data_IF_801981976592
#
_entry.id   IF_801981976592
#
_cell.length_a   1.000
_cell.length_b   1.000
_cell.length_c   1.000
_cell.angle_alpha   90.00
_cell.angle_beta   90.00
_cell.angle_gamma   90.00
#
_symmetry.space_group_name_H-M   'P 1'
#
loop_
_entity.id
_entity.type
_entity.pdbx_description
1 polymer ?
#
# COMPACT_ATOMS: atom_id res chain seq x y z
N UNK A 1 7.13 59.75 63.38
CA UNK A 1 5.44 60.71 62.48
C UNK A 1 5.50 58.99 61.33
N UNK A 2 4.70 58.59 60.89
CA UNK A 2 4.33 57.81 59.86
C UNK A 2 4.69 58.04 58.68
N UNK A 3 5.18 57.30 58.04
CA UNK A 3 4.73 56.43 56.80
C UNK A 3 5.85 55.96 55.56
N UNK A 4 5.83 54.87 55.33
CA UNK A 4 5.26 53.40 54.64
C UNK A 4 5.72 53.95 53.05
N UNK A 5 6.78 52.75 52.91
CA UNK A 5 6.85 52.22 51.71
C UNK A 5 5.65 52.19 51.11
N UNK A 6 5.88 52.71 49.73
CA UNK A 6 5.40 51.98 48.27
C UNK A 6 6.65 51.98 47.09
N UNK A 7 6.63 50.41 46.63
CA UNK A 7 7.22 50.25 45.31
C UNK A 7 6.72 50.50 44.66
N UNK A 8 7.26 51.76 43.21
CA UNK A 8 6.76 51.95 42.51
C UNK A 8 6.48 50.09 40.77
N UNK A 9 5.21 49.69 41.23
CA UNK A 9 5.13 48.74 40.08
C UNK A 9 4.96 49.10 38.89
N UNK A 10 5.88 48.15 38.03
CA UNK A 10 6.01 48.30 36.34
C UNK A 10 4.65 48.01 35.90
N UNK A 11 4.07 48.98 34.97
CA UNK A 11 3.15 48.50 33.89
C UNK A 11 3.92 48.05 32.90
N UNK A 12 3.92 47.04 32.36
CA UNK A 12 3.89 46.43 31.41
C UNK A 12 2.52 46.08 30.49
N UNK A 13 2.57 47.29 29.71
CA UNK A 13 0.96 47.07 29.34
C UNK A 13 1.48 45.56 27.72
N UNK A 14 0.16 44.95 28.09
CA UNK A 14 0.57 43.75 27.72
C UNK A 14 -0.34 44.26 26.41
N UNK A 15 -0.05 44.16 25.22
CA UNK A 15 -0.44 44.48 23.55
C UNK A 15 -1.46 43.32 23.81
N UNK A 16 -2.28 42.99 23.67
CA UNK A 16 -3.37 41.76 23.15
C UNK A 16 -3.28 41.95 21.56
N UNK A 17 -1.92 40.99 21.03
CA UNK A 17 -2.54 40.60 19.74
C UNK A 17 -3.55 39.92 19.61
N UNK A 18 -4.73 40.48 18.96
CA UNK A 18 -5.62 39.94 18.23
C UNK A 18 -5.13 39.06 17.32
N UNK A 19 -5.23 37.80 17.67
CA UNK A 19 -5.44 36.67 16.61
C UNK A 19 -6.47 36.60 15.61
N UNK A 20 -5.54 36.96 13.99
CA UNK A 20 -6.95 37.01 13.08
C UNK A 20 -7.87 35.68 12.90
N UNK A 21 -9.11 35.93 13.07
CA UNK A 21 -10.20 35.00 12.61
C UNK A 21 -9.43 34.22 11.17
N UNK A 22 -8.99 33.28 11.01
CA UNK A 22 -9.25 32.54 9.60
C UNK A 22 -8.10 31.69 9.11
N UNK A 23 -7.32 30.89 9.99
CA UNK A 23 -6.26 29.93 9.76
C UNK A 23 -7.00 28.76 9.69
N UNK A 24 -7.83 27.67 8.90
CA UNK A 24 -8.64 26.15 8.66
C UNK A 24 -7.49 26.00 9.44
N UNK A 25 -7.66 25.52 10.82
CA UNK A 25 -6.89 24.45 11.68
C UNK A 25 -6.99 23.15 10.71
N UNK A 26 -6.30 22.46 9.73
CA UNK A 26 -6.21 21.65 9.04
C UNK A 26 -6.03 20.36 9.84
N UNK A 27 -7.20 20.03 10.06
CA UNK A 27 -7.14 18.89 11.12
C UNK A 27 -6.96 17.31 10.56
N UNK A 28 -6.18 17.01 9.81
CA UNK A 28 -5.70 15.86 8.86
C UNK A 28 -4.44 16.30 8.43
N UNK A 29 -3.53 16.09 9.04
CA UNK A 29 -2.19 16.27 8.56
C UNK A 29 -1.96 17.64 7.69
N UNK A 30 -2.92 18.68 7.54
CA UNK A 30 -2.08 19.70 6.80
C UNK A 30 -2.84 19.98 4.87
N UNK A 31 -3.65 18.54 5.14
CA UNK A 31 -4.35 18.48 3.91
C UNK A 31 -5.53 18.81 3.62
N UNK A 32 -6.02 19.64 2.54
CA UNK A 32 -7.44 20.30 2.61
C UNK A 32 -8.89 18.89 1.56
N UNK A 33 -9.43 18.34 2.63
CA UNK A 33 -10.27 17.43 2.14
C UNK A 33 -11.75 17.92 1.90
N UNK A 34 -11.98 19.37 1.82
CA UNK A 34 -13.56 20.17 1.95
C UNK A 34 -14.35 19.13 0.51
N UNK A 35 -13.66 18.92 -0.87
CA UNK A 35 -13.79 18.43 -2.13
C UNK A 35 -13.38 16.92 -2.21
N UNK A 36 -13.38 16.28 -1.29
CA UNK A 36 -12.79 14.95 -1.98
C UNK A 36 -13.88 14.00 -2.42
N UNK A 37 -13.27 12.96 -3.25
CA UNK A 37 -14.18 12.12 -4.04
C UNK A 37 -14.73 10.69 -2.70
N UNK A 38 -14.15 10.80 -1.79
CA UNK A 38 -14.41 9.91 -0.22
C UNK A 38 -14.98 10.40 0.53
N UNK A 39 -15.89 9.84 1.18
CA UNK A 39 -16.18 10.41 2.57
C UNK A 39 -15.23 11.08 3.66
N UNK A 40 -15.10 12.57 3.93
CA UNK A 40 -13.90 13.08 4.83
C UNK A 40 -14.14 12.10 6.33
N UNK A 41 -15.62 12.13 6.60
CA UNK A 41 -15.72 11.23 8.33
C UNK A 41 -15.24 10.21 7.85
N UNK A 42 -15.01 9.59 7.25
CA UNK A 42 -14.24 7.96 6.93
C UNK A 42 -12.69 8.24 6.71
N UNK A 43 -12.20 9.18 6.55
CA UNK A 43 -10.66 9.47 6.36
C UNK A 43 -10.00 9.56 7.81
N UNK A 44 -8.77 8.54 8.29
CA UNK A 44 -8.45 8.83 9.27
C UNK A 44 -6.89 9.04 9.65
N UNK A 45 -6.44 9.89 10.74
CA UNK A 45 -5.07 9.66 10.94
C UNK A 45 -4.59 8.81 11.82
N UNK A 46 -3.34 8.06 10.64
CA UNK A 46 -3.02 6.42 11.09
C UNK A 46 -1.80 7.38 12.19
N UNK A 47 -0.90 8.26 11.41
CA UNK A 47 0.16 8.77 11.90
C UNK A 47 -0.38 10.08 12.05
N UNK A 48 0.31 11.00 13.06
CA UNK A 48 0.34 12.26 12.89
C UNK A 48 0.95 12.93 12.46
N UNK A 49 1.30 14.08 11.47
CA UNK A 49 1.83 14.24 10.96
C UNK A 49 2.48 13.94 9.60
N UNK A 50 2.27 14.72 8.54
CA UNK A 50 2.93 14.66 6.86
C UNK A 50 4.05 14.34 6.97
N UNK A 51 4.94 12.81 6.16
CA UNK A 51 5.87 13.11 6.11
C UNK A 51 6.90 12.19 7.43
N UNK A 52 6.00 12.03 8.18
CA UNK A 52 6.07 11.27 9.73
C UNK A 52 7.25 9.95 9.39
N UNK A 53 6.43 8.84 7.72
CA UNK A 53 7.18 7.72 7.85
C UNK A 53 7.22 8.83 6.24
N UNK A 54 9.29 8.73 6.03
CA UNK A 54 9.75 8.70 4.90
C UNK A 54 9.62 8.09 4.03
N UNK A 55 9.39 8.27 2.75
CA UNK A 55 9.49 7.90 1.92
C UNK A 55 11.00 7.66 0.89
N UNK A 56 11.09 7.00 0.43
CA UNK A 56 12.64 6.78 -0.41
C UNK A 56 12.61 7.53 -1.61
N UNK A 57 13.77 8.05 -1.80
CA UNK A 57 13.73 9.08 -3.38
C UNK A 57 14.54 8.67 -4.02
N UNK A 58 15.52 7.81 -3.75
CA UNK A 58 17.19 7.42 -4.52
C UNK A 58 17.12 6.11 -3.90
N UNK A 59 16.37 4.78 -4.52
CA UNK A 59 17.32 3.65 -3.56
C UNK A 59 18.18 3.19 -4.12
N UNK A 60 18.64 2.71 -3.15
CA UNK A 60 19.60 1.53 -3.33
C UNK A 60 19.68 0.41 -3.22
N UNK A 61 20.70 -0.34 -4.29
CA UNK A 61 20.23 -1.92 -4.49
C UNK A 61 21.46 -2.65 -3.98
N UNK A 62 21.38 -3.63 -3.71
CA UNK A 62 21.76 -5.23 -3.52
C UNK A 62 21.89 -6.05 -4.68
N UNK A 63 22.82 -6.86 -4.82
CA UNK A 63 22.49 -7.92 -5.78
C UNK A 63 21.40 -9.22 -5.26
N UNK A 64 20.93 -10.14 -5.74
CA UNK A 64 20.23 -10.82 -5.49
C UNK A 64 21.19 -11.91 -4.31
N UNK A 65 22.17 -12.34 -4.33
CA UNK A 65 22.52 -13.08 -2.98
C UNK A 65 23.23 -12.54 -2.20
N UNK A 66 23.48 -11.07 -2.44
CA UNK A 66 23.88 -10.60 -1.16
C UNK A 66 22.51 -9.76 -0.59
N UNK A 67 21.55 -9.68 -0.94
CA UNK A 67 20.40 -9.69 -0.24
C UNK A 67 19.43 -10.58 0.19
N UNK A 68 20.31 -12.02 -0.43
CA UNK A 68 19.88 -13.32 0.62
C UNK A 68 20.37 -13.67 1.12
N UNK A 69 21.86 -12.61 1.71
CA UNK A 69 22.75 -13.05 3.02
C UNK A 69 21.92 -12.40 3.68
N UNK A 70 21.28 -10.92 3.23
CA UNK A 70 20.77 -9.53 4.29
C UNK A 70 19.88 -10.36 5.04
N UNK A 71 18.82 -10.48 4.17
CA UNK A 71 17.33 -10.69 4.46
C UNK A 71 17.01 -12.29 5.06
N UNK A 72 17.55 -12.93 4.12
CA UNK A 72 17.48 -14.58 4.34
C UNK A 72 16.37 -14.83 3.71
N UNK A 73 15.86 -16.29 2.73
CA UNK A 73 15.41 -16.78 1.17
C UNK A 73 14.21 -16.51 1.75
N UNK A 74 13.52 -15.97 3.16
CA UNK A 74 12.24 -16.05 3.44
C UNK A 74 11.29 -14.93 3.68
N UNK A 75 12.11 -13.77 3.45
CA UNK A 75 11.89 -12.37 3.02
C UNK A 75 10.87 -12.07 2.51
N UNK A 76 9.55 -12.02 2.60
CA UNK A 76 8.93 -11.05 1.14
C UNK A 76 9.09 -10.16 0.80
N UNK A 77 9.09 -10.18 -0.86
CA UNK A 77 9.84 -8.63 -1.52
C UNK A 77 8.86 -8.99 -2.76
N UNK A 78 8.45 -7.30 -2.75
CA UNK A 78 7.27 -7.02 -4.39
C UNK A 78 8.81 -7.08 -5.37
N UNK A 79 8.29 -7.18 -6.41
CA UNK A 79 8.71 -7.92 -7.57
C UNK A 79 8.16 -7.50 -8.40
N UNK A 80 8.83 -6.44 -9.06
CA UNK A 80 8.35 -5.86 -10.30
C UNK A 80 9.50 -6.34 -11.38
N UNK A 81 8.41 -6.39 -12.82
CA UNK A 81 9.48 -6.99 -13.81
C UNK A 81 8.92 -6.39 -15.43
N UNK A 82 9.97 -5.67 -15.21
CA UNK A 82 9.82 -4.88 -17.09
C UNK A 82 11.09 -4.40 -17.61
N UNK A 83 10.49 -4.90 -19.46
CA UNK A 83 11.40 -4.73 -20.29
C UNK A 83 12.60 -5.63 -19.55
N UNK A 84 12.59 -7.15 -19.26
CA UNK A 84 14.11 -7.56 -18.62
C UNK A 84 14.92 -7.52 -17.89
N UNK A 85 14.64 -6.37 -17.01
CA UNK A 85 14.66 -6.20 -15.58
C UNK A 85 13.84 -6.41 -14.72
N UNK A 86 14.32 -6.78 -13.49
CA UNK A 86 13.60 -6.99 -12.18
C UNK A 86 14.10 -6.22 -11.07
N UNK A 87 13.27 -5.98 -10.36
CA UNK A 87 13.80 -5.13 -8.91
C UNK A 87 13.09 -6.01 -8.20
N UNK A 88 12.79 -6.12 -6.59
CA UNK A 88 12.70 -6.37 -5.70
C UNK A 88 12.50 -5.38 -4.42
N UNK A 89 11.92 -5.47 -3.92
CA UNK A 89 11.57 -4.33 -2.76
C UNK A 89 10.96 -5.07 -1.11
N UNK A 90 11.72 -5.37 -0.40
CA UNK A 90 11.45 -6.22 0.87
C UNK A 90 10.44 -5.81 1.26
N UNK A 91 9.81 -6.18 2.28
CA UNK A 91 8.80 -5.75 3.38
C UNK A 91 9.47 -5.66 4.36
N UNK A 92 11.02 -6.11 4.60
CA UNK A 92 11.35 -5.71 5.67
C UNK A 92 11.84 -3.89 5.98
N UNK A 93 12.10 -3.30 4.29
CA UNK A 93 12.21 -2.03 4.05
C UNK A 93 10.78 -1.14 3.64
N UNK A 94 9.71 -1.92 3.36
CA UNK A 94 8.54 -1.46 2.41
C UNK A 94 7.85 -0.81 3.93
N UNK A 95 7.77 -1.94 5.10
CA UNK A 95 6.65 -1.49 6.12
C UNK A 95 7.66 -0.20 7.43
N UNK A 96 8.61 0.18 6.68
CA UNK A 96 9.15 1.38 7.41
C UNK A 96 9.01 2.54 6.58
N UNK A 97 8.70 2.32 5.48
CA UNK A 97 8.89 3.59 4.67
C UNK A 97 8.02 3.89 3.71
N UNK A 98 6.90 2.13 3.16
CA UNK A 98 5.20 3.32 2.80
C UNK A 98 5.57 2.99 1.25
N UNK A 99 6.57 3.89 0.80
CA UNK A 99 6.72 4.32 -0.46
C UNK A 99 8.12 4.23 -1.24
N UNK A 100 8.68 3.87 -2.01
CA UNK A 100 9.59 3.87 -2.69
C UNK A 100 9.73 4.62 -4.31
N UNK A 101 10.12 5.85 -4.84
CA UNK A 101 10.50 6.16 -5.75
C UNK A 101 11.26 6.17 -6.30
N UNK A 102 11.06 5.33 -7.74
CA UNK A 102 12.21 4.38 -8.35
C UNK A 102 12.14 5.14 -10.26
N UNK A 103 13.16 4.30 -10.74
CA UNK A 103 12.71 4.22 -12.21
C UNK A 103 13.40 2.81 -12.66
N UNK A 104 12.74 1.61 -13.40
CA UNK A 104 13.03 0.40 -13.75
C UNK A 104 13.10 0.69 -15.55
N UNK A 105 14.85 0.25 -15.96
CA UNK A 105 14.33 0.17 -17.37
C UNK A 105 14.14 1.68 -17.99
N UNK A 106 13.96 2.87 -17.17
CA UNK A 106 13.84 3.82 -17.60
C UNK A 106 12.68 4.45 -17.29
N UNK A 107 11.59 3.58 -16.85
CA UNK A 107 10.10 4.33 -16.76
C UNK A 107 9.98 4.65 -15.10
N UNK A 108 9.87 5.68 -15.07
CA UNK A 108 9.41 6.50 -13.32
C UNK A 108 8.38 5.45 -12.70
N UNK A 109 8.35 4.80 -11.86
CA UNK A 109 7.31 4.24 -10.93
C UNK A 109 7.32 4.54 -9.50
N UNK A 110 6.47 4.41 -8.90
CA UNK A 110 6.26 4.37 -7.55
C UNK A 110 5.88 3.11 -7.22
N UNK A 111 6.67 2.39 -6.02
CA UNK A 111 6.20 1.15 -5.32
C UNK A 111 5.82 1.59 -3.99
N UNK A 112 4.64 0.86 -3.44
CA UNK A 112 3.56 1.15 -2.59
C UNK A 112 3.34 0.13 -1.91
N UNK A 113 3.29 -0.02 -0.89
CA UNK A 113 2.82 -1.00 0.37
C UNK A 113 2.21 -0.48 1.53
N UNK A 114 1.08 -0.84 1.54
CA UNK A 114 0.33 -0.85 2.80
C UNK A 114 0.69 -1.83 3.72
N UNK A 115 1.13 -2.04 4.86
CA UNK A 115 1.36 -2.68 5.62
C UNK A 115 -0.21 -3.59 6.58
N UNK A 116 -0.93 -2.22 6.62
CA UNK A 116 -2.58 -2.75 7.13
C UNK A 116 -2.81 -3.48 6.33
N UNK A 117 -3.03 -3.59 4.94
CA UNK A 117 -4.00 -4.18 4.00
C UNK A 117 -3.04 -5.30 3.40
N UNK A 118 -2.24 -5.53 3.93
CA UNK A 118 -1.50 -6.11 2.99
C UNK A 118 -1.42 -5.87 1.52
N UNK A 119 -1.24 -5.16 1.03
CA UNK A 119 -1.37 -4.22 -0.48
C UNK A 119 -0.49 -4.02 -1.04
N UNK A 120 0.60 -4.52 -1.75
CA UNK A 120 1.55 -3.97 -2.47
C UNK A 120 1.57 -3.57 -3.88
N UNK A 121 1.09 -2.39 -4.38
CA UNK A 121 0.89 -1.86 -5.63
C UNK A 121 2.14 -0.93 -6.19
N UNK A 122 2.09 -1.30 -7.90
CA UNK A 122 3.31 -0.30 -8.20
C UNK A 122 2.71 0.41 -9.24
N UNK A 123 2.80 1.45 -9.47
CA UNK A 123 1.89 2.61 -10.45
C UNK A 123 3.39 3.33 -10.85
N UNK A 124 2.71 3.58 -12.28
CA UNK A 124 3.14 4.64 -12.81
C UNK A 124 3.78 5.87 -12.52
N UNK A 125 4.82 6.41 -12.07
CA UNK A 125 4.76 8.14 -11.89
C UNK A 125 4.25 8.85 -12.61
N UNK A 126 4.37 8.59 -13.96
CA UNK A 126 3.95 9.90 -14.79
C UNK A 126 2.61 9.46 -14.97
N UNK A 127 2.04 10.88 -14.41
CA UNK A 127 0.86 11.72 -14.35
C UNK A 127 0.61 12.65 -15.57
N UNK A 128 -0.62 12.46 -16.44
CA UNK A 128 -0.70 13.86 -17.15
C UNK A 128 0.24 14.27 -18.22
N UNK A 129 1.65 13.30 -18.43
CA UNK A 129 2.68 13.94 -18.94
C UNK A 129 3.87 14.31 -17.63
N UNK A 130 3.39 14.56 -16.21
CA UNK A 130 4.65 14.57 -15.60
C UNK A 130 4.87 13.49 -14.49
N UNK A 131 6.13 13.57 -14.46
CA UNK A 131 6.12 12.93 -13.41
C UNK A 131 6.49 13.37 -11.68
N UNK A 132 5.72 12.64 -11.00
CA UNK A 132 5.36 12.94 -9.89
C UNK A 132 6.12 12.41 -8.77
N UNK A 133 6.15 12.76 -7.86
CA UNK A 133 6.83 11.74 -6.56
C UNK A 133 6.13 12.32 -5.48
N UNK A 134 5.59 10.77 -4.81
CA UNK A 134 4.98 10.38 -4.03
C UNK A 134 5.34 10.52 -2.42
N UNK A 135 4.55 10.46 -1.83
CA UNK A 135 5.11 10.51 -0.22
C UNK A 135 4.18 10.13 0.91
N UNK A 136 4.05 9.90 2.38
CA UNK A 136 3.33 9.14 2.85
C UNK A 136 2.22 10.75 3.69
N UNK A 137 0.95 10.22 3.60
CA UNK A 137 0.42 11.90 4.00
C UNK A 137 0.30 11.16 5.45
N UNK A 138 0.01 9.86 5.89
CA UNK A 138 -0.42 9.71 7.45
C UNK A 138 -1.61 9.63 7.51
N UNK A 139 -2.35 9.65 6.54
CA UNK A 139 -3.89 9.59 6.76
C UNK A 139 -4.18 8.03 5.39
N UNK A 140 -5.30 7.77 6.39
CA UNK A 140 -5.95 6.42 5.84
C UNK A 140 -7.33 6.51 5.01
N UNK A 141 -7.55 5.83 5.17
CA UNK A 141 -9.50 5.61 4.16
C UNK A 141 -9.26 4.02 3.85
N UNK A 142 -10.21 3.78 4.83
CA UNK A 142 -10.88 2.03 4.61
C UNK A 142 -9.67 1.42 5.39
N UNK A 143 -8.75 1.78 6.23
CA UNK A 143 -7.25 1.10 6.70
C UNK A 143 -6.34 1.48 5.79
N UNK A 144 -6.41 1.61 4.38
CA UNK A 144 -5.42 1.63 3.36
C UNK A 144 -4.81 3.16 3.21
N UNK A 145 -3.87 3.33 2.90
CA UNK A 145 -2.74 4.06 3.03
C UNK A 145 -3.78 5.19 2.15
N UNK A 146 -3.89 6.84 2.41
CA UNK A 146 -3.59 7.59 1.47
C UNK A 146 -2.00 8.26 0.71
N UNK A 147 -1.91 8.30 -0.27
CA UNK A 147 -0.39 8.51 -0.55
C UNK A 147 -0.58 10.12 -0.84
N UNK A 148 0.26 10.97 -1.68
CA UNK A 148 -0.12 12.70 -1.47
C UNK A 148 1.15 11.97 -2.74
N UNK A 149 1.21 13.21 -3.83
CA UNK A 149 2.30 14.29 -4.85
C UNK A 149 2.80 15.32 -3.92
N UNK A 150 4.26 15.93 -4.05
CA UNK A 150 4.75 16.97 -3.64
C UNK A 150 4.46 17.88 -4.28
N UNK A 151 4.17 18.16 -5.70
CA UNK A 151 3.84 18.82 -6.67
C UNK A 151 2.65 19.59 -6.50
N UNK A 152 1.57 18.67 -6.20
CA UNK A 152 0.45 19.14 -6.15
C UNK A 152 -0.33 18.82 -4.73
N UNK A 153 -0.22 18.10 -3.56
CA UNK A 153 -0.54 17.77 -2.83
C UNK A 153 -2.19 17.18 -2.79
N UNK A 154 -2.29 16.58 -4.19
CA UNK A 154 -3.34 15.39 -4.53
C UNK A 154 -2.94 14.64 -3.54
N UNK A 155 -4.17 14.29 -2.61
CA UNK A 155 -4.17 12.87 -2.19
C UNK A 155 -4.74 11.79 -3.02
N UNK A 156 -3.78 10.40 -2.80
CA UNK A 156 -4.67 9.25 -3.55
C UNK A 156 -4.97 7.99 -3.05
N UNK A 157 -5.59 7.45 -3.28
CA UNK A 157 -5.76 6.40 -2.69
C UNK A 157 -5.19 4.74 -3.23
N UNK A 158 -4.60 4.09 -2.75
CA UNK A 158 -4.11 3.54 -2.98
C UNK A 158 -4.55 2.32 -3.71
N UNK A 159 -5.51 1.19 -3.35
CA UNK A 159 -6.51 0.47 -3.92
C UNK A 159 -7.26 0.77 -4.76
N UNK A 160 -8.17 2.15 -4.69
CA UNK A 160 -8.88 3.04 -5.72
C UNK A 160 -7.57 3.14 -6.53
N UNK A 161 -6.30 3.54 -7.19
CA UNK A 161 -5.51 3.55 -8.36
C UNK A 161 -6.07 5.17 -8.52
N UNK A 162 -6.55 6.26 -7.22
CA UNK A 162 -7.00 7.34 -7.99
C UNK A 162 -7.07 8.53 -6.95
N UNK A 163 -6.74 9.58 -7.61
CA UNK A 163 -6.31 10.64 -6.88
C UNK A 163 -8.05 11.64 -6.15
N UNK A 164 -7.93 11.52 -5.15
CA UNK A 164 -9.41 11.81 -4.47
C UNK A 164 -9.37 13.24 -4.43
N UNK A 165 -8.30 13.80 -4.20
CA UNK A 165 -8.38 15.71 -3.64
C UNK A 165 -7.56 16.08 -4.36
N UNK A 166 -7.67 17.49 -4.40
CA UNK A 166 -6.71 18.13 -5.53
C UNK A 166 -6.00 18.49 -6.85
N UNK A 167 -5.46 19.02 -7.30
CA UNK A 167 -5.15 18.88 -8.58
C UNK A 167 -5.27 17.67 -9.64
N UNK A 168 -5.64 17.03 -9.37
CA UNK A 168 -5.18 15.40 -9.51
C UNK A 168 -6.46 14.24 -9.67
N UNK A 169 -7.48 15.25 -8.91
CA UNK A 169 -8.70 14.82 -8.50
C UNK A 169 -9.61 14.10 -9.69
N UNK A 170 -10.03 12.71 -9.20
CA UNK A 170 -10.78 12.24 -10.31
C UNK A 170 -9.89 11.36 -11.31
N UNK A 171 -8.42 11.42 -11.16
CA UNK A 171 -7.51 10.87 -12.19
C UNK A 171 -6.89 9.31 -11.54
N UNK A 172 -7.08 8.55 -12.63
CA UNK A 172 -6.60 7.23 -12.06
C UNK A 172 -5.13 7.48 -11.99
N UNK A 173 -4.23 6.42 -11.27
CA UNK A 173 -2.96 5.50 -11.51
C UNK A 173 -2.99 4.41 -12.09
N UNK A 174 -2.03 4.39 -13.32
CA UNK A 174 -1.96 3.58 -14.13
C UNK A 174 -1.15 2.25 -13.42
N UNK A 175 -0.81 0.74 -13.37
CA UNK A 175 -0.66 -0.13 -12.58
C UNK A 175 0.82 -0.79 -13.20
N UNK A 176 1.37 -0.80 -12.75
CA UNK A 176 2.52 -1.60 -13.12
C UNK A 176 2.89 -3.01 -12.67
N UNK A 177 2.65 -4.08 -13.48
CA UNK A 177 2.64 -5.66 -13.06
C UNK A 177 3.64 -5.59 -12.05
N UNK A 178 3.25 -5.97 -10.49
CA UNK A 178 4.24 -7.05 -9.64
C UNK A 178 3.40 -8.10 -9.19
N UNK A 179 3.81 -8.81 -8.36
CA UNK A 179 4.21 -9.80 -7.40
C UNK A 179 4.86 -10.02 -6.10
N UNK A 180 3.79 -10.18 -5.04
CA UNK A 180 4.56 -11.09 -3.92
C UNK A 180 5.16 -11.50 -3.56
N UNK A 181 6.22 -12.46 -3.32
CA UNK A 181 7.05 -13.62 -3.61
C UNK A 181 8.45 -13.72 -2.49
N UNK A 182 8.13 -14.86 -1.94
CA UNK A 182 9.81 -15.48 -1.12
C UNK A 182 11.38 -14.91 -2.08
N UNK A 183 11.90 -14.12 -0.94
CA UNK A 183 13.23 -13.43 -1.77
C UNK A 183 14.42 -14.42 -2.65
N UNK A 184 14.00 -15.75 -1.81
CA UNK A 184 14.79 -17.32 -2.36
C UNK A 184 14.42 -17.30 -3.80
N UNK A 185 13.30 -17.63 -3.63
CA UNK A 185 12.67 -17.89 -5.14
C UNK A 185 12.68 -17.20 -6.48
N UNK A 186 12.56 -15.32 -6.10
CA UNK A 186 12.68 -14.64 -7.04
C UNK A 186 14.57 -14.59 -7.50
N UNK A 187 15.41 -14.75 -6.61
CA UNK A 187 17.05 -14.74 -6.81
C UNK A 187 17.37 -16.04 -7.50
N UNK A 188 16.48 -17.22 -7.51
CA UNK A 188 16.65 -18.70 -8.01
C UNK A 188 16.52 -18.35 -9.23
N UNK A 189 15.84 -17.58 -9.76
CA UNK A 189 14.74 -17.41 -11.15
C UNK A 189 15.98 -16.08 -11.76
N UNK A 190 15.69 -14.99 -10.88
CA UNK A 190 16.44 -13.89 -11.74
C UNK A 190 17.48 -13.29 -11.55
N UNK A 191 18.91 -13.75 -12.52
CA UNK A 191 20.27 -13.67 -11.92
C UNK A 191 20.85 -12.17 -12.20
N UNK A 192 19.88 -11.31 -12.89
CA UNK A 192 20.42 -9.92 -12.31
C UNK A 192 19.54 -9.08 -11.59
N UNK A 193 18.77 -9.92 -10.93
CA UNK A 193 17.80 -9.19 -9.79
C UNK A 193 18.45 -7.95 -8.87
N UNK A 194 17.99 -6.94 -8.98
CA UNK A 194 18.28 -6.04 -7.95
C UNK A 194 17.46 -5.75 -6.78
N UNK A 195 17.88 -5.57 -5.53
CA UNK A 195 16.81 -5.70 -4.48
C UNK A 195 17.05 -4.85 -3.58
N UNK A 196 15.99 -3.97 -3.32
CA UNK A 196 16.32 -2.49 -2.18
C UNK A 196 17.28 -2.66 -1.00
N UNK A 197 18.10 -2.01 -0.86
CA UNK A 197 19.08 -2.32 0.63
C UNK A 197 18.57 -1.99 1.58
N UNK A 198 18.69 -1.76 2.71
CA UNK A 198 18.43 -1.16 4.15
C UNK A 198 19.61 0.34 4.28
N UNK A 199 20.52 0.86 3.09
CA UNK A 199 21.01 1.83 2.98
C UNK A 199 20.06 3.03 2.12
N UNK A 200 18.94 3.43 3.57
CA UNK A 200 17.70 4.27 3.03
C UNK A 200 18.27 5.43 3.36
N UNK A 201 19.07 6.30 4.03
CA UNK A 201 19.59 7.07 4.98
C UNK A 201 18.96 7.90 6.21
N UNK A 202 17.85 6.39 6.94
CA UNK A 202 17.98 7.07 7.87
C UNK A 202 17.71 5.84 8.83
N UNK A 203 17.50 6.42 9.94
CA UNK A 203 17.89 5.01 11.42
C UNK A 203 16.49 4.42 11.37
N UNK A 204 16.44 3.33 10.78
CA UNK A 204 15.48 2.68 11.22
C UNK A 204 15.55 1.04 12.14
N UNK A 205 15.01 0.34 12.73
CA UNK A 205 15.61 -1.33 12.78
C UNK A 205 14.74 -2.12 11.65
N UNK A 206 16.00 -2.46 10.57
CA UNK A 206 14.88 -3.34 9.77
C UNK A 206 15.00 -4.79 9.82
N UNK A 207 15.48 -5.55 10.47
CA UNK A 207 15.97 -6.89 11.35
C UNK A 207 13.85 -6.88 12.21
N UNK A 208 13.42 -6.24 12.36
CA UNK A 208 11.87 -5.80 13.25
C UNK A 208 10.94 -5.55 12.42
N UNK A 209 9.73 -6.29 12.15
CA UNK A 209 8.78 -6.16 11.59
C UNK A 209 7.91 -5.22 12.24
N UNK A 210 7.49 -3.76 12.03
CA UNK A 210 6.66 -3.06 13.17
C UNK A 210 5.46 -3.71 13.40
N UNK A 211 4.44 -4.24 12.52
CA UNK A 211 3.70 -4.38 11.95
C UNK A 211 3.16 -6.31 12.46
N UNK A 212 4.05 -6.92 13.12
CA UNK A 212 3.71 -8.32 13.04
C UNK A 212 2.94 -8.73 13.51
N UNK A 213 2.71 -8.30 15.18
CA UNK A 213 1.97 -8.72 16.26
C UNK A 213 0.45 -8.15 15.40
N UNK A 214 0.16 -7.14 14.58
CA UNK A 214 -0.93 -6.68 13.88
C UNK A 214 -1.24 -7.88 12.90
N UNK A 215 -0.61 -8.49 12.11
CA UNK A 215 -0.31 -9.28 10.73
C UNK A 215 -1.34 -10.31 11.04
N UNK A 216 -0.74 -10.62 12.53
CA UNK A 216 -0.92 -12.52 13.12
C UNK A 216 -2.80 -12.61 13.66
N UNK A 217 -2.92 -11.25 14.00
CA UNK A 217 -4.27 -10.84 14.67
C UNK A 217 -4.96 -10.46 13.90
N UNK A 218 -6.36 -10.80 14.03
CA UNK A 218 -7.62 -11.14 13.62
C UNK A 218 -8.31 -9.68 13.45
N UNK A 219 -8.37 -8.66 14.82
CA UNK A 219 -8.32 -7.43 14.67
C UNK A 219 -7.92 -6.13 13.98
N UNK A 220 -8.83 -5.48 12.90
CA UNK A 220 -8.34 -4.65 12.56
C UNK A 220 -8.14 -3.38 13.49
N UNK A 221 -6.85 -2.62 12.67
CA UNK A 221 -6.52 -1.44 13.41
C UNK A 221 -7.24 -0.17 13.55
N UNK A 222 -7.81 -0.01 11.92
CA UNK A 222 -8.78 1.05 12.18
C UNK A 222 -9.66 0.46 11.73
N UNK A 223 -11.52 1.34 11.49
CA UNK A 223 -12.44 0.75 11.05
C UNK A 223 -12.63 1.19 9.58
N UNK A 224 -13.24 -0.21 9.31
CA UNK A 224 -13.64 -0.17 7.59
C UNK A 224 -14.90 -0.92 7.45
N UNK A 225 -15.22 -0.09 6.23
CA UNK A 225 -16.90 -0.45 6.19
C UNK A 225 -16.70 -2.44 4.84
N UNK A 226 -17.07 -3.29 6.10
CA UNK A 226 -16.92 -4.52 5.94
C UNK A 226 -18.40 -5.15 5.73
N UNK A 227 -19.52 -5.33 4.53
CA UNK A 227 -20.69 -5.91 5.14
C UNK A 227 -20.68 -7.25 4.89
N UNK A 228 -19.35 -8.03 4.71
CA UNK A 228 -19.28 -9.51 4.69
C UNK A 228 -18.59 -9.90 4.74
N UNK A 229 -18.92 -10.78 5.92
CA UNK A 229 -17.98 -12.06 7.20
C UNK A 229 -17.63 -13.00 6.43
N UNK A 230 -18.31 -14.06 5.18
CA UNK A 230 -18.18 -15.07 4.46
C UNK A 230 -16.54 -15.55 4.05
N UNK A 231 -15.67 -14.44 4.56
CA UNK A 231 -13.88 -15.08 5.04
C UNK A 231 -13.60 -14.03 5.87
N UNK A 232 -12.31 -14.38 6.24
CA UNK A 232 -11.47 -13.78 7.80
C UNK A 232 -10.79 -12.81 6.69
N UNK A 233 -11.20 -11.50 7.36
CA UNK A 233 -10.53 -10.38 7.31
C UNK A 233 -9.58 -9.88 6.69
N UNK A 234 -8.49 -10.49 7.25
CA UNK A 234 -7.28 -10.82 6.98
C UNK A 234 -6.81 -12.05 5.73
N UNK A 235 -7.84 -12.64 5.50
CA UNK A 235 -7.37 -13.85 4.23
C UNK A 235 -6.29 -13.20 3.15
N UNK A 236 -5.64 -13.94 2.63
CA UNK A 236 -4.65 -13.27 1.58
C UNK A 236 -5.99 -13.69 0.56
N UNK A 237 -5.48 -12.80 -0.62
CA UNK A 237 -6.86 -12.76 -1.61
C UNK A 237 -6.05 -12.33 -3.02
N UNK A 238 -6.49 -12.04 -4.34
CA UNK A 238 -6.06 -11.56 -5.14
C UNK A 238 -7.56 -11.12 -5.58
N UNK A 239 -7.75 -9.50 -6.15
CA UNK A 239 -8.61 -8.81 -6.54
C UNK A 239 -8.27 -8.76 -8.05
N UNK A 240 -8.75 -9.80 -9.28
CA UNK A 240 -9.27 -9.65 -10.30
C UNK A 240 -10.18 -8.92 -10.68
N UNK A 241 -9.92 -7.93 -11.69
CA UNK A 241 -10.93 -6.47 -12.34
C UNK A 241 -10.51 -6.32 -13.88
N UNK A 242 -11.71 -6.20 -14.19
CA UNK A 242 -11.71 -5.67 -15.80
C UNK A 242 -13.10 -4.59 -15.54
N UNK A 243 -13.11 -4.04 -16.76
CA UNK A 243 -13.87 -2.90 -16.74
C UNK A 243 -15.74 -3.48 -16.38
N UNK A 244 -15.92 -4.90 -16.96
CA UNK A 244 -17.48 -5.09 -16.58
C UNK A 244 -17.72 -5.62 -15.46
N UNK A 245 -16.40 -6.33 -14.66
CA UNK A 245 -16.73 -7.13 -13.30
C UNK A 245 -15.30 -7.41 -12.37
N UNK A 246 -15.55 -7.63 -10.86
CA UNK A 246 -14.85 -7.73 -10.51
C UNK A 246 -14.46 -9.16 -9.56
N UNK A 247 -13.57 -9.62 -9.25
CA UNK A 247 -13.80 -10.82 -8.13
C UNK A 247 -12.85 -10.96 -7.19
N UNK A 248 -13.04 -10.95 -6.06
CA UNK A 248 -11.81 -11.53 -4.81
C UNK A 248 -11.98 -12.93 -4.88
N UNK A 249 -10.85 -13.53 -4.85
CA UNK A 249 -10.41 -14.84 -4.48
C UNK A 249 -9.45 -14.88 -3.67
N UNK A 250 -10.08 -15.49 -2.81
CA UNK A 250 -8.90 -15.84 -1.49
C UNK A 250 -8.71 -17.29 -1.88
N UNK A 251 -7.13 -16.94 -1.15
CA UNK A 251 -6.17 -18.47 -1.59
C UNK A 251 -7.37 -19.37 -0.71
N UNK A 252 -7.84 -19.59 0.26
CA UNK A 252 -8.64 -20.56 0.54
C UNK A 252 -9.56 -21.50 -0.26
N UNK A 253 -9.70 -20.58 -1.36
CA UNK A 253 -10.96 -20.88 -2.23
C UNK A 253 -10.51 -21.78 -3.66
N UNK A 254 -9.04 -21.91 -3.80
CA UNK A 254 -8.14 -22.64 -5.05
C UNK A 254 -7.64 -23.78 -4.45
N UNK A 255 -7.56 -24.90 -5.20
CA UNK A 255 -6.96 -26.39 -5.08
C UNK A 255 -5.82 -26.03 -4.03
N UNK A 256 -5.87 -26.49 -3.27
CA UNK A 256 -4.95 -26.50 -2.01
C UNK A 256 -3.69 -27.74 -2.62
N UNK A 257 -3.97 -28.68 -3.55
CA UNK A 257 -2.68 -29.30 -4.14
C UNK A 257 -2.30 -29.03 -5.27
N UNK A 258 -2.35 -27.46 -6.22
CA UNK A 258 -2.15 -26.87 -6.67
C UNK A 258 -1.08 -25.74 -6.45
N UNK A 259 -0.26 -25.30 -7.27
CA UNK A 259 0.68 -24.18 -7.10
C UNK A 259 0.04 -22.95 -8.03
N UNK A 260 -0.88 -23.59 -9.07
CA UNK A 260 -1.49 -22.72 -10.39
C UNK A 260 -2.87 -23.02 -10.65
N UNK A 261 -3.58 -21.87 -11.05
CA UNK A 261 -5.69 -22.52 -11.27
C UNK A 261 -5.51 -21.19 -11.95
N UNK A 262 -6.31 -21.44 -13.52
CA UNK A 262 -6.76 -21.06 -14.74
C UNK A 262 -8.03 -20.52 -14.49
N UNK A 263 -8.39 -19.50 -13.66
CA UNK A 263 -9.72 -18.70 -13.25
C UNK A 263 -10.04 -17.93 -14.78
N UNK A 264 -11.64 -17.93 -15.08
CA UNK A 264 -12.36 -17.34 -15.90
C UNK A 264 -13.01 -16.10 -15.38
N UNK A 265 -12.78 -15.53 -15.88
CA UNK A 265 -13.41 -13.89 -15.86
C UNK A 265 -14.11 -13.66 -17.41
N UNK A 266 -15.63 -13.35 -17.60
CA UNK A 266 -15.96 -13.75 -18.63
C UNK A 266 -15.26 -14.67 -19.68
N UNK A 267 -14.79 -13.79 -20.47
CA UNK A 267 -14.21 -14.71 -22.00
C UNK A 267 -12.47 -14.48 -21.63
N UNK A 268 -12.31 -14.23 -20.70
CA UNK A 268 -10.48 -14.11 -20.23
C UNK A 268 -10.72 -15.23 -19.08
N UNK A 269 -8.82 -15.81 -19.48
CA UNK A 269 -8.35 -16.71 -18.49
C UNK A 269 -7.06 -16.04 -17.91
N UNK A 270 -7.43 -15.83 -16.24
CA UNK A 270 -6.43 -15.28 -15.75
C UNK A 270 -5.68 -16.47 -14.93
N UNK A 271 -4.54 -16.83 -14.85
CA UNK A 271 -3.61 -17.90 -14.37
C UNK A 271 -3.37 -17.16 -13.38
N UNK A 272 -4.22 -17.92 -11.78
CA UNK A 272 -3.07 -17.28 -10.92
C UNK A 272 -1.90 -18.75 -10.13
N UNK A 273 -1.31 -17.92 -9.22
CA UNK A 273 0.28 -18.94 -8.79
C UNK A 273 0.15 -18.38 -7.55
N UNK A 274 0.51 -19.91 -6.77
CA UNK A 274 -0.09 -19.44 -5.04
C UNK A 274 0.60 -20.73 -4.21
N UNK A 275 0.94 -20.48 -2.98
CA UNK A 275 1.19 -21.47 -2.10
C UNK A 275 0.86 -21.37 -0.59
N UNK A 276 -0.38 -22.17 -0.46
CA UNK A 276 -0.69 -22.11 1.12
C UNK A 276 0.44 -21.89 2.09
N UNK A 277 1.65 -22.12 1.97
CA UNK A 277 2.62 -22.41 3.02
C UNK A 277 3.43 -21.07 3.30
N UNK A 278 3.29 -20.55 2.21
CA UNK A 278 3.71 -19.39 2.51
C UNK A 278 2.76 -17.92 2.50
N UNK A 279 1.47 -18.67 2.35
CA UNK A 279 0.42 -17.48 2.07
C UNK A 279 0.84 -16.41 0.93
N UNK A 280 1.25 -17.38 -0.41
CA UNK A 280 1.16 -16.14 -1.83
C UNK A 280 0.53 -16.51 -2.79
N UNK A 281 -0.34 -15.62 -3.21
CA UNK A 281 -1.36 -15.38 -4.58
C UNK A 281 -0.97 -14.56 -4.96
N UNK A 282 -0.37 -15.20 -6.82
CA UNK A 282 -0.32 -14.09 -7.56
C UNK A 282 -0.76 -14.08 -8.76
N UNK A 283 -0.53 -13.07 -9.27
CA UNK A 283 -0.95 -13.04 -10.97
C UNK A 283 0.11 -12.52 -11.75
N UNK A 284 0.94 -13.09 -12.42
CA UNK A 284 2.31 -12.69 -13.02
C UNK A 284 2.01 -12.12 -14.08
N UNK A 285 1.22 -12.74 -15.05
CA UNK A 285 1.16 -12.24 -16.36
C UNK A 285 -0.58 -12.11 -16.26
N UNK A 286 -1.05 -11.03 -16.17
CA UNK A 286 -2.51 -10.82 -16.17
C UNK A 286 -2.66 -10.55 -17.93
N UNK A 287 -3.90 -10.53 -18.52
CA UNK A 287 -4.39 -10.10 -19.77
C UNK A 287 -4.22 -8.51 -19.44
N UNK A 288 -3.55 -7.99 -20.70
CA UNK A 288 -3.80 -6.30 -20.10
C UNK A 288 -5.41 -5.39 -19.51
N UNK A 289 -6.55 -5.93 -20.42
CA UNK A 289 -7.73 -5.68 -19.72
C UNK A 289 -8.08 -5.80 -18.04
N UNK A 290 -7.09 -6.91 -17.42
CA UNK A 290 -7.44 -7.48 -16.47
C UNK A 290 -6.07 -6.59 -14.84
N UNK A 291 -6.62 -5.91 -14.45
CA UNK A 291 -5.75 -5.47 -12.53
C UNK A 291 -6.34 -6.60 -12.21
N UNK A 292 -4.74 -6.82 -11.54
CA UNK A 292 -4.89 -7.90 -10.14
C UNK A 292 -3.98 -7.08 -8.92
N UNK A 293 -4.67 -7.27 -7.50
CA UNK A 293 -4.45 -6.57 -6.69
C UNK A 293 -4.48 -7.22 -5.39
N UNK A 294 -3.35 -7.79 -4.69
CA UNK A 294 -3.20 -8.89 -3.75
C UNK A 294 -3.10 -8.23 -2.63
N UNK A 295 -3.92 -8.28 -1.65
CA UNK A 295 -4.38 -8.06 -0.16
C UNK A 295 -4.93 -8.95 0.60
N UNK A 296 -5.00 -8.26 1.37
CA UNK A 296 -6.10 -8.82 2.69
C UNK A 296 -7.58 -8.90 2.31
N UNK A 297 -8.26 -9.25 2.76
CA UNK A 297 -9.93 -9.96 2.25
C UNK A 297 -10.20 -8.41 2.25
N UNK A 298 -10.51 -8.01 4.10
CA UNK A 298 -11.28 -7.13 4.20
C UNK A 298 -11.02 -5.29 3.35
N UNK A 299 -9.84 -5.22 2.80
CA UNK A 299 -9.23 -4.26 2.16
C UNK A 299 -9.86 -3.89 0.70
N UNK A 300 -9.68 -5.25 0.12
CA UNK A 300 -9.93 -5.66 -1.30
C UNK A 300 -11.74 -5.29 -1.12
N UNK A 301 -12.26 -5.69 -0.06
CA UNK A 301 -13.65 -5.98 -0.17
C UNK A 301 -14.33 -4.59 0.39
N UNK A 302 -13.58 -3.35 0.70
CA UNK A 302 -14.21 -2.23 1.49
C UNK A 302 -13.87 -1.37 0.04
N UNK A 303 -13.35 -1.69 -0.55
CA UNK A 303 -12.62 -0.71 -1.76
C UNK A 303 -13.55 -0.80 -3.63
N UNK A 304 -13.63 -2.80 -3.24
CA UNK A 304 -15.12 -3.36 -4.73
C UNK A 304 -16.04 -3.98 -3.79
N UNK A 305 -16.84 -3.08 -3.19
CA UNK A 305 -18.33 -3.65 -2.72
C UNK A 305 -19.25 -4.76 -3.33
N UNK A 306 -18.79 -4.33 -4.60
CA UNK A 306 -19.61 -5.09 -5.56
C UNK A 306 -18.70 -5.82 -6.01
N UNK A 307 -17.56 -6.39 -6.28
CA UNK A 307 -16.76 -7.65 -6.61
C UNK A 307 -17.33 -8.82 -6.19
N UNK A 308 -17.62 -9.36 -7.00
CA UNK A 308 -18.17 -11.18 -6.67
C UNK A 308 -17.07 -11.85 -6.01
N UNK A 309 -17.66 -12.77 -4.81
CA UNK A 309 -16.40 -13.83 -4.48
C UNK A 309 -16.49 -14.87 -4.76
N UNK A 310 -14.96 -15.47 -5.08
CA UNK A 310 -14.90 -16.77 -6.33
C UNK A 310 -15.28 -17.81 -5.48
N UNK A 311 -16.00 -18.67 -6.26
CA UNK A 311 -16.34 -20.24 -5.25
C UNK A 311 -15.79 -20.90 -4.67
N UNK A 312 -15.80 -21.66 -3.36
CA UNK A 312 -14.84 -22.37 -3.02
C UNK A 312 -15.00 -23.22 -3.89
N UNK A 313 -14.04 -24.53 -4.27
CA UNK A 313 -14.03 -25.43 -5.27
C UNK A 313 -14.35 -26.12 -4.38
N UNK A 314 -15.26 -26.88 -4.69
CA UNK A 314 -15.86 -28.31 -4.23
C UNK A 314 -14.20 -29.77 -3.77
N UNK A 315 -14.19 -30.15 -2.71
CA UNK A 315 -13.40 -31.32 -3.18
C UNK A 315 -13.90 -32.22 -3.94
N UNK A 316 -12.78 -32.82 -5.36
CA UNK A 316 -12.95 -33.48 -6.16
C UNK A 316 -13.33 -34.75 -5.44
N UNK A 317 -14.50 -35.36 -5.55
CA UNK A 317 -15.01 -36.93 -4.70
C UNK A 317 -14.69 -37.67 -5.54
N UNK A 318 -13.68 -38.52 -4.95
CA UNK A 318 -12.73 -39.50 -5.32
C UNK A 318 -13.70 -40.43 -6.17
N UNK A 319 -13.67 -40.53 -7.56
CA UNK A 319 -13.91 -41.48 -8.55
C UNK A 319 -13.12 -42.54 -7.81
N UNK A 320 -14.37 -43.53 -7.02
CA UNK A 320 -13.81 -44.62 -6.96
C UNK A 320 -14.12 -45.85 -8.57
N UNK A 321 -13.39 -46.02 -8.86
CA UNK A 321 -12.61 -46.90 -9.85
C UNK A 321 -12.09 -48.03 -9.76
#
# INVERSE_FOLDING_TARGET
>A
MYRNSTAHSALFAMALVFAAPGSPIFSENGFDLSDALIPRDEIRVGIPGRDAIPALHAPKFLSGDAALKHFGARERVLVVRYKGEAKAYPLAVLNWHEIVNDTIAGLPIVVTYCPLCGTGIVFLATVRGEVLRFRVSGLLYQSDVLLYDEKSNSLWSQVLSKAVTGKFKGTSLETVGSTLEPLGEVVAKEKKLRVLSTETGHVRDYDRDPYRRYSLGAALMFPVDLQDAKVAAKAWCVLLRTKKESWIVPLSHLDPNADKQDLKLGKLSVTVEYDARTSTINCPKPPQEVTCIVGYYFALRAFHHDAKLYPKQKPRSGGKG
#
